data_IF_137345932506
#
_entry.id   IF_137345932506
#
_cell.length_a   1.000
_cell.length_b   1.000
_cell.length_c   1.000
_cell.angle_alpha   90.00
_cell.angle_beta   90.00
_cell.angle_gamma   90.00
#
_symmetry.space_group_name_H-M   'P 1'
#
loop_
_entity.id
_entity.type
_entity.pdbx_description
1 polymer ?
#
# COMPACT_ATOMS: atom_id res chain seq x y z
N UNK A 1 -20.32 30.48 71.74
CA UNK A 1 -20.53 30.36 70.02
C UNK A 1 -19.35 30.89 69.05
N UNK A 2 -18.76 29.49 68.74
CA UNK A 2 -17.95 29.16 68.02
C UNK A 2 -17.97 28.37 67.20
N UNK A 3 -18.54 28.99 65.33
CA UNK A 3 -18.66 28.55 64.52
C UNK A 3 -17.51 28.19 63.44
N UNK A 4 -16.95 26.58 63.67
CA UNK A 4 -16.12 26.06 62.88
C UNK A 4 -16.30 25.70 61.72
N UNK A 5 -15.55 27.05 60.50
CA UNK A 5 -15.64 26.75 59.09
C UNK A 5 -14.43 25.46 58.35
N UNK A 6 -15.41 24.22 58.57
CA UNK A 6 -14.22 23.37 57.51
C UNK A 6 -14.24 23.66 56.12
N UNK A 7 -13.07 23.85 55.37
CA UNK A 7 -12.82 24.19 53.94
C UNK A 7 -12.35 22.65 53.72
N UNK A 8 -13.50 22.41 52.66
CA UNK A 8 -13.19 20.68 52.07
C UNK A 8 -12.19 20.94 51.00
N UNK A 9 -10.85 20.95 50.96
CA UNK A 9 -9.78 21.11 49.75
C UNK A 9 -10.29 19.91 48.62
N UNK A 10 -11.16 19.93 47.90
CA UNK A 10 -11.11 18.90 46.64
C UNK A 10 -10.15 18.84 46.22
N UNK A 11 -9.19 17.96 46.47
CA UNK A 11 -7.78 17.73 45.60
C UNK A 11 -8.34 17.06 44.10
N UNK A 12 -8.93 17.30 43.11
CA UNK A 12 -8.62 17.35 41.66
C UNK A 12 -7.60 16.05 41.35
N UNK A 13 -7.34 15.05 41.88
CA UNK A 13 -6.08 14.45 40.97
C UNK A 13 -6.81 14.21 39.41
N UNK A 14 -6.33 14.78 38.72
CA UNK A 14 -6.13 14.85 37.74
C UNK A 14 -4.98 13.76 37.10
N UNK A 15 -5.49 12.49 37.44
CA UNK A 15 -4.77 11.27 36.38
C UNK A 15 -4.58 11.75 35.23
N UNK A 16 -3.33 12.14 34.55
CA UNK A 16 -2.95 12.44 33.75
C UNK A 16 -2.87 10.52 32.92
N UNK A 17 -4.14 10.40 32.62
CA UNK A 17 -3.72 8.62 31.94
C UNK A 17 -3.09 9.33 30.58
N UNK A 18 -1.76 9.10 30.28
CA UNK A 18 -1.17 8.94 29.69
C UNK A 18 -1.52 7.79 28.67
N UNK A 19 -2.17 7.75 28.62
CA UNK A 19 -3.26 6.18 27.45
C UNK A 19 -1.82 5.75 26.58
N UNK A 20 -1.30 4.96 26.88
CA UNK A 20 -0.33 4.44 25.60
C UNK A 20 -1.08 3.54 24.88
N UNK A 21 -1.53 4.72 24.17
CA UNK A 21 -2.18 4.21 22.44
C UNK A 21 -0.95 2.69 22.21
N UNK A 22 -1.71 1.46 22.43
CA UNK A 22 -0.87 0.25 22.12
C UNK A 22 -1.05 0.91 19.89
N UNK A 23 0.10 0.93 19.65
CA UNK A 23 0.19 0.89 18.22
C UNK A 23 -0.21 -0.63 17.82
N UNK A 24 -1.19 -0.79 17.86
CA UNK A 24 -1.64 -2.28 16.95
C UNK A 24 -1.83 -2.42 15.47
N UNK A 25 -1.23 -1.67 15.00
CA UNK A 25 -0.89 -1.21 13.73
C UNK A 25 0.53 -1.02 13.30
N UNK A 26 1.24 -1.51 13.28
CA UNK A 26 2.55 -0.85 12.98
C UNK A 26 2.37 -0.30 11.69
N UNK A 27 2.41 0.73 11.50
CA UNK A 27 2.64 2.45 11.04
C UNK A 27 1.76 2.61 9.62
N UNK A 28 0.70 1.79 9.44
CA UNK A 28 -0.08 2.80 8.46
C UNK A 28 -0.80 3.62 8.67
N UNK A 29 -0.39 4.68 9.52
CA UNK A 29 -1.20 6.28 9.49
C UNK A 29 -1.55 6.70 8.58
N UNK A 30 -2.40 6.76 8.03
CA UNK A 30 -3.33 8.04 7.80
C UNK A 30 -2.76 8.99 7.64
N UNK A 31 -2.11 9.83 6.18
CA UNK A 31 -2.05 11.17 5.69
C UNK A 31 -0.32 10.88 6.18
N UNK A 32 0.08 9.92 6.79
CA UNK A 32 1.76 9.94 6.99
C UNK A 32 2.43 9.54 5.77
N UNK A 33 3.01 9.96 4.93
CA UNK A 33 3.63 9.49 3.92
C UNK A 33 5.29 9.79 3.91
N UNK A 34 6.32 9.08 3.91
CA UNK A 34 7.87 9.12 3.93
C UNK A 34 8.37 9.67 2.39
N UNK A 35 9.69 10.28 2.49
CA UNK A 35 10.58 10.50 1.11
C UNK A 35 11.95 10.54 1.96
N UNK A 36 12.98 9.23 0.98
CA UNK A 36 13.92 9.71 1.05
C UNK A 36 14.73 9.89 -0.49
N UNK A 37 16.10 10.47 0.42
CA UNK A 37 16.96 11.34 -0.93
C UNK A 37 18.45 9.85 -0.89
N UNK A 38 18.28 8.74 -1.87
CA UNK A 38 19.69 8.14 -2.05
C UNK A 38 20.61 8.45 -3.15
N UNK A 39 20.10 9.50 -3.40
CA UNK A 39 21.00 10.46 -4.29
C UNK A 39 22.37 10.93 -3.75
N UNK A 40 23.65 11.20 -4.25
CA UNK A 40 24.65 11.76 -4.21
C UNK A 40 24.30 13.19 -3.71
N UNK A 41 23.01 13.57 -4.42
CA UNK A 41 23.20 14.99 -4.45
C UNK A 41 21.98 15.54 -3.71
N UNK A 42 21.62 16.86 -2.83
CA UNK A 42 20.39 17.01 -2.04
C UNK A 42 19.31 16.97 -3.47
N UNK A 43 17.93 16.66 -2.56
CA UNK A 43 16.57 16.59 -3.40
C UNK A 43 16.02 17.94 -2.84
N UNK A 44 15.82 18.33 -3.68
CA UNK A 44 14.20 19.74 -3.81
C UNK A 44 13.27 19.47 -4.48
N UNK A 45 12.36 19.64 -3.58
CA UNK A 45 10.55 19.78 -3.95
C UNK A 45 10.03 20.47 -3.27
N UNK A 46 8.86 20.99 -3.83
CA UNK A 46 7.73 21.09 -3.44
C UNK A 46 6.18 20.49 -2.92
N UNK A 47 5.64 20.48 -1.86
CA UNK A 47 4.71 19.98 -1.93
C UNK A 47 3.55 21.12 -1.48
N UNK A 48 2.69 21.39 -2.29
CA UNK A 48 1.72 22.84 -2.46
C UNK A 48 2.48 24.23 -2.32
N UNK A 49 2.42 25.05 -1.44
CA UNK A 49 3.45 25.92 -1.39
C UNK A 49 4.97 25.49 -0.11
N UNK A 50 4.71 24.08 0.71
CA UNK A 50 5.57 24.02 1.50
C UNK A 50 6.95 23.21 0.61
N UNK A 51 8.34 24.29 0.57
CA UNK A 51 9.64 23.48 0.24
C UNK A 51 10.41 22.46 0.88
N UNK A 52 10.72 21.52 0.42
CA UNK A 52 11.27 20.31 1.24
C UNK A 52 12.52 20.63 0.38
N UNK A 53 13.78 20.20 1.79
CA UNK A 53 15.12 19.58 1.21
C UNK A 53 15.82 18.97 2.02
N UNK A 54 16.69 17.87 1.27
CA UNK A 54 16.81 15.97 1.62
C UNK A 54 17.94 16.07 1.50
N UNK A 55 19.02 16.25 2.55
CA UNK A 55 20.22 15.79 1.97
C UNK A 55 20.46 13.76 1.71
N UNK A 56 21.54 13.97 1.43
CA UNK A 56 21.81 12.28 1.07
C UNK A 56 21.71 11.55 2.10
N UNK A 57 21.50 10.66 1.84
CA UNK A 57 20.41 9.39 2.81
C UNK A 57 19.91 10.04 3.88
N UNK A 58 19.04 11.24 3.71
CA UNK A 58 18.39 11.22 4.53
C UNK A 58 16.58 10.89 4.32
N UNK A 59 15.63 10.54 5.51
CA UNK A 59 15.00 9.83 5.25
C UNK A 59 13.90 10.84 5.93
N UNK A 60 12.74 11.78 5.56
CA UNK A 60 11.62 12.49 6.29
C UNK A 60 10.31 11.97 6.27
N UNK A 61 9.84 12.58 7.27
CA UNK A 61 8.45 11.92 7.66
C UNK A 61 7.81 13.66 7.15
N UNK A 62 6.38 13.33 6.17
CA UNK A 62 5.53 14.56 6.18
C UNK A 62 3.93 13.57 6.80
N UNK A 63 3.39 15.06 6.53
CA UNK A 63 1.78 14.46 7.24
C UNK A 63 0.90 15.59 6.05
N UNK A 64 0.22 15.19 5.76
CA UNK A 64 -0.79 15.86 4.34
C UNK A 64 -2.07 15.33 5.06
N UNK A 65 -2.95 16.25 4.68
CA UNK A 65 -4.27 16.33 4.71
C UNK A 65 -5.20 15.37 3.28
N UNK A 66 -5.72 14.72 3.84
CA UNK A 66 -7.46 14.19 2.40
C UNK A 66 -7.52 15.68 2.07
N UNK A 67 -7.16 15.11 0.78
CA UNK A 67 -8.02 16.06 -0.57
C UNK A 67 -6.53 15.85 -1.57
N UNK A 68 -6.72 17.04 -2.52
CA UNK A 68 -6.23 17.35 -3.64
C UNK A 68 -4.84 18.51 -2.99
N UNK A 69 -3.79 17.87 -3.80
CA UNK A 69 -2.32 18.18 -3.54
C UNK A 69 -1.53 18.48 -4.85
N UNK A 70 -0.49 19.26 -4.77
CA UNK A 70 0.21 19.37 -6.06
C UNK A 70 2.11 19.21 -5.68
N UNK A 71 2.48 18.25 -6.39
CA UNK A 71 4.18 18.22 -5.87
C UNK A 71 4.86 18.48 -7.06
N UNK A 72 5.65 19.74 -6.58
CA UNK A 72 6.77 19.98 -7.71
C UNK A 72 7.89 19.81 -7.80
N UNK A 73 8.60 19.17 -9.08
CA UNK A 73 9.76 18.25 -8.71
C UNK A 73 11.02 19.60 -9.03
N UNK A 74 12.29 18.94 -9.00
CA UNK A 74 13.59 19.97 -8.99
C UNK A 74 13.63 20.99 -9.88
N UNK A 75 13.15 20.24 -11.17
CA UNK A 75 12.82 20.69 -12.42
C UNK A 75 11.71 21.86 -12.88
N UNK A 76 10.66 22.06 -11.93
CA UNK A 76 9.11 22.65 -11.91
C UNK A 76 8.48 22.15 -12.50
N UNK A 77 8.29 20.61 -12.98
CA UNK A 77 7.38 20.00 -13.36
C UNK A 77 6.44 19.80 -12.09
N UNK A 78 5.34 19.71 -12.48
CA UNK A 78 3.99 19.53 -11.45
C UNK A 78 3.47 18.69 -11.72
N UNK A 79 3.04 17.93 -10.72
CA UNK A 79 2.13 16.58 -10.89
C UNK A 79 1.22 16.63 -9.65
N UNK A 80 -0.47 17.07 -10.22
CA UNK A 80 -1.47 17.02 -9.54
C UNK A 80 -2.04 15.96 -8.51
N UNK A 81 -1.83 15.47 -7.07
CA UNK A 81 -2.45 13.70 -6.88
C UNK A 81 -3.68 14.06 -6.07
N UNK A 82 -4.40 13.11 -5.52
CA UNK A 82 -5.21 13.34 -4.91
C UNK A 82 -5.73 12.45 -3.78
N UNK A 83 -5.72 12.71 -2.40
CA UNK A 83 -5.04 11.92 -0.87
C UNK A 83 -6.42 11.50 -0.73
N UNK A 84 -7.14 10.11 -0.54
CA UNK A 84 -8.05 10.16 -0.09
C UNK A 84 -8.49 9.18 1.60
N UNK A 85 -9.55 9.52 2.22
CA UNK A 85 -10.35 9.18 3.42
C UNK A 85 -9.39 7.87 3.83
N UNK A 86 -9.37 6.93 2.95
CA UNK A 86 -9.00 5.48 3.63
C UNK A 86 -7.77 5.54 3.12
N UNK A 87 -6.95 6.37 3.00
CA UNK A 87 -5.10 6.19 2.65
C UNK A 87 -5.13 5.34 3.89
N UNK A 88 -3.28 4.78 3.75
CA UNK A 88 -2.63 4.50 4.59
C UNK A 88 -1.56 5.12 4.19
N UNK A 89 -1.05 6.19 3.89
CA UNK A 89 0.16 7.09 4.08
C UNK A 89 0.65 6.32 2.26
N UNK A 90 1.77 6.30 3.00
CA UNK A 90 2.87 5.59 1.78
C UNK A 90 4.37 6.55 1.31
N UNK A 91 4.98 6.21 0.37
CA UNK A 91 6.24 7.22 0.08
C UNK A 91 5.83 8.07 -1.10
N UNK A 92 5.98 9.39 -1.07
CA UNK A 92 6.55 10.46 -2.03
C UNK A 92 8.02 10.06 -2.61
N UNK A 93 7.84 10.00 -3.97
CA UNK A 93 9.48 9.65 -4.55
C UNK A 93 9.45 10.13 -5.74
N UNK A 94 9.41 12.04 -5.92
CA UNK A 94 9.51 13.33 -6.65
C UNK A 94 11.21 12.67 -7.68
N UNK A 95 12.11 11.90 -6.81
CA UNK A 95 13.33 11.21 -7.49
C UNK A 95 13.51 10.56 -8.47
N UNK A 96 11.89 9.31 -8.46
CA UNK A 96 11.42 8.40 -9.27
C UNK A 96 13.22 7.31 -8.55
N UNK A 97 12.87 7.22 -7.38
CA UNK A 97 13.71 5.78 -6.94
C UNK A 97 13.50 4.45 -6.67
N UNK A 98 14.06 3.67 -6.83
CA UNK A 98 13.48 2.46 -6.85
C UNK A 98 13.53 2.10 -4.97
N UNK A 99 12.25 1.65 -4.42
CA UNK A 99 11.97 1.08 -3.69
C UNK A 99 11.85 -0.22 -3.86
N UNK A 100 11.68 -1.13 -2.58
CA UNK A 100 11.31 -2.54 -2.26
C UNK A 100 10.07 -2.37 -1.05
N UNK A 101 9.83 -3.76 -1.31
CA UNK A 101 9.38 -4.20 0.14
C UNK A 101 9.52 -5.45 0.19
N UNK A 102 9.50 -6.04 1.22
CA UNK A 102 9.96 -7.80 1.47
C UNK A 102 8.57 -7.86 2.66
N UNK A 103 8.12 -9.04 2.50
CA UNK A 103 6.59 -9.79 3.38
C UNK A 103 7.70 -10.66 4.09
N UNK A 104 7.20 -10.55 5.43
CA UNK A 104 7.86 -11.79 6.16
C UNK A 104 6.75 -12.45 7.22
N UNK A 105 7.01 -13.91 7.06
CA UNK A 105 6.01 -14.20 7.90
C UNK A 105 6.27 -15.10 9.02
N UNK A 106 5.68 -14.30 10.34
CA UNK A 106 5.92 -14.47 11.94
C UNK A 106 5.11 -15.87 12.20
N UNK A 107 4.44 -16.29 11.34
CA UNK A 107 3.59 -17.40 11.85
C UNK A 107 3.90 -18.78 12.27
N UNK A 108 4.02 -18.95 13.76
CA UNK A 108 4.56 -20.49 14.82
C UNK A 108 4.40 -21.53 13.81
N UNK A 109 5.65 -22.05 13.20
CA UNK A 109 6.30 -23.32 12.72
C UNK A 109 5.02 -24.61 12.53
N UNK A 110 3.93 -24.43 13.58
CA UNK A 110 2.79 -25.51 14.25
C UNK A 110 1.73 -25.06 12.92
N UNK A 111 1.31 -23.93 12.57
CA UNK A 111 0.32 -23.72 11.91
C UNK A 111 0.82 -24.33 10.52
N UNK A 112 0.28 -25.50 9.68
CA UNK A 112 0.35 -26.29 8.73
C UNK A 112 -0.35 -25.67 7.77
N UNK A 113 -0.90 -23.91 7.85
CA UNK A 113 -1.44 -24.06 6.59
C UNK A 113 -0.19 -22.73 5.81
N UNK A 114 0.01 -23.02 4.38
CA UNK A 114 1.17 -22.89 3.65
C UNK A 114 0.69 -21.27 3.63
N UNK A 115 1.11 -19.89 3.88
CA UNK A 115 0.97 -18.76 3.34
C UNK A 115 1.77 -18.68 2.15
N UNK A 116 0.58 -18.57 1.54
CA UNK A 116 0.71 -18.24 -0.13
C UNK A 116 1.39 -16.57 -0.30
N UNK A 117 2.70 -16.09 0.05
CA UNK A 117 3.05 -15.28 -0.16
C UNK A 117 3.51 -15.28 -2.08
N UNK A 118 3.64 -14.26 -2.69
CA UNK A 118 3.53 -13.98 -4.06
C UNK A 118 5.16 -14.06 -4.34
N UNK A 119 5.68 -14.94 -4.44
CA UNK A 119 7.32 -15.01 -4.56
C UNK A 119 7.33 -14.43 -6.06
N UNK A 120 8.29 -13.02 -6.46
CA UNK A 120 8.88 -12.54 -7.42
C UNK A 120 10.09 -12.37 -7.98
N UNK A 121 10.76 -11.81 -8.73
CA UNK A 121 12.54 -12.27 -8.75
C UNK A 121 12.60 -10.81 -9.62
N UNK A 122 13.92 -9.82 -8.94
CA UNK A 122 13.87 -8.29 -9.37
C UNK A 122 15.00 -8.65 -9.40
N UNK A 123 15.99 -7.75 -9.93
CA UNK A 123 17.22 -7.89 -10.74
C UNK A 123 18.03 -6.33 -9.88
N UNK A 124 18.83 -6.81 -9.03
CA UNK A 124 19.73 -5.51 -8.51
C UNK A 124 21.01 -5.69 -8.53
N UNK A 125 21.76 -4.95 -9.01
CA UNK A 125 23.13 -4.37 -9.41
C UNK A 125 23.71 -5.82 -9.99
N UNK A 126 23.29 -6.47 -11.13
CA UNK A 126 23.52 -7.49 -11.80
C UNK A 126 22.97 -9.29 -11.09
N UNK A 127 22.33 -9.28 -9.75
CA UNK A 127 22.50 -10.58 -9.24
C UNK A 127 20.50 -10.49 -9.13
N UNK A 128 20.55 -11.77 -9.13
CA UNK A 128 18.89 -12.07 -9.31
C UNK A 128 18.75 -12.38 -7.53
N UNK A 129 17.39 -11.49 -7.72
CA UNK A 129 16.55 -11.47 -6.01
C UNK A 129 15.44 -11.91 -6.12
N UNK A 130 14.98 -13.36 -5.16
CA UNK A 130 14.07 -13.70 -5.49
C UNK A 130 13.61 -14.35 -3.99
N UNK A 131 12.23 -13.89 -3.64
CA UNK A 131 11.63 -13.58 -2.58
C UNK A 131 10.32 -13.04 -2.54
N UNK A 132 9.35 -12.87 -1.64
CA UNK A 132 7.86 -12.28 -1.57
C UNK A 132 8.36 -10.86 -1.27
N UNK A 133 8.92 -9.94 -2.50
CA UNK A 133 9.34 -8.87 -2.45
C UNK A 133 8.32 -8.27 -3.92
N UNK A 134 8.49 -6.51 -3.61
CA UNK A 134 8.07 -5.90 -4.59
C UNK A 134 8.90 -4.89 -5.14
N UNK A 135 8.99 -4.22 -6.03
CA UNK A 135 9.45 -2.86 -6.28
C UNK A 135 8.70 -1.54 -6.93
N UNK A 136 9.12 -0.75 -7.15
CA UNK A 136 8.11 0.40 -7.59
C UNK A 136 9.03 1.65 -7.26
N UNK A 137 8.96 2.26 -8.80
CA UNK A 137 9.43 3.90 -8.55
C UNK A 137 8.70 4.55 -8.91
N UNK A 138 7.16 4.52 -9.22
CA UNK A 138 6.30 5.33 -9.14
C UNK A 138 6.28 6.69 -7.83
N UNK A 139 6.22 7.79 -8.63
CA UNK A 139 5.87 9.01 -7.89
C UNK A 139 5.30 8.85 -6.35
N UNK A 140 3.92 8.02 -6.57
CA UNK A 140 3.42 7.89 -5.56
C UNK A 140 3.50 6.47 -5.33
N UNK A 141 4.20 5.50 -4.24
CA UNK A 141 3.61 4.64 -3.50
C UNK A 141 3.04 4.45 -2.27
N UNK A 142 1.36 4.01 -2.99
CA UNK A 142 0.63 3.75 -1.93
C UNK A 142 0.96 2.66 -1.16
N UNK A 143 0.60 3.13 0.52
CA UNK A 143 0.42 1.97 1.45
C UNK A 143 -1.06 0.99 1.26
N UNK A 144 -1.87 1.38 0.65
CA UNK A 144 -2.94 0.37 0.54
C UNK A 144 -2.48 -0.77 -0.59
N UNK A 145 -1.54 -0.59 -1.61
CA UNK A 145 -1.29 -1.61 -2.45
C UNK A 145 0.15 -1.99 -2.00
N UNK A 146 1.24 -1.38 -1.65
CA UNK A 146 2.35 -1.40 -1.23
C UNK A 146 3.05 -2.40 -0.39
N UNK A 147 2.34 -1.95 0.37
CA UNK A 147 1.84 -2.40 2.62
C UNK A 147 3.20 -2.47 3.21
N UNK A 148 3.33 -0.79 3.53
CA UNK A 148 4.90 -1.27 4.38
C UNK A 148 4.32 -0.68 5.88
N UNK A 149 4.51 -2.07 6.29
CA UNK A 149 3.82 -1.81 8.16
C UNK A 149 5.46 -1.78 8.61
N UNK A 150 6.35 -1.55 8.35
CA UNK A 150 7.71 -0.89 8.73
C UNK A 150 8.09 0.08 7.68
N UNK A 151 8.05 1.19 8.22
CA UNK A 151 8.75 2.23 7.48
C UNK A 151 10.02 2.21 6.87
N UNK A 152 10.68 3.21 5.98
CA UNK A 152 12.08 3.55 5.74
C UNK A 152 13.07 3.40 7.03
N UNK A 153 14.06 2.45 6.35
CA UNK A 153 15.32 3.07 7.83
C UNK A 153 14.70 2.38 9.21
N UNK A 154 13.73 1.86 9.41
CA UNK A 154 13.44 1.48 11.02
C UNK A 154 13.79 -0.28 10.32
N UNK A 155 14.24 -1.23 11.64
CA UNK A 155 14.88 -2.75 11.89
C UNK A 155 13.11 -3.34 11.36
N UNK A 156 13.53 -4.44 11.02
CA UNK A 156 12.29 -5.60 10.88
C UNK A 156 11.92 -5.94 12.49
N UNK A 157 11.36 -5.59 13.35
CA UNK A 157 10.87 -6.08 14.47
C UNK A 157 11.31 -7.57 14.05
N UNK A 158 12.18 -8.05 15.62
CA UNK A 158 12.60 -9.83 15.78
C UNK A 158 11.10 -10.60 16.30
N UNK A 159 10.78 -9.96 16.88
CA UNK A 159 9.24 -10.18 17.67
C UNK A 159 8.22 -9.72 17.44
N UNK A 160 7.10 -10.04 17.00
CA UNK A 160 5.50 -9.23 17.03
C UNK A 160 4.81 -9.77 18.55
N UNK A 161 4.24 -8.47 19.04
CA UNK A 161 3.60 -9.14 20.01
C UNK A 161 2.43 -9.34 19.77
N UNK A 162 1.82 -10.45 20.45
CA UNK A 162 0.92 -11.38 20.17
C UNK A 162 -0.39 -11.07 19.45
N UNK A 163 -0.63 -11.50 17.80
CA UNK A 163 -1.09 -11.14 17.56
C UNK A 163 -2.44 -12.53 17.56
N UNK A 164 -1.73 -13.81 17.99
CA UNK A 164 -2.22 -15.11 18.03
C UNK A 164 -3.74 -14.98 18.70
N UNK A 165 -4.23 -14.40 18.89
CA UNK A 165 -5.78 -14.15 19.79
C UNK A 165 -6.38 -13.30 18.83
N UNK A 166 -5.77 -12.99 17.92
CA UNK A 166 -6.93 -12.56 16.76
C UNK A 166 -7.48 -13.14 15.19
N UNK A 167 -6.93 -14.18 15.33
CA UNK A 167 -7.13 -15.42 14.13
C UNK A 167 -6.63 -14.67 13.15
N UNK A 168 -5.66 -13.64 13.03
CA UNK A 168 -4.81 -12.87 11.87
C UNK A 168 -3.30 -13.22 10.97
N UNK A 169 -3.10 -13.23 10.25
CA UNK A 169 -2.17 -13.44 9.28
C UNK A 169 -1.23 -13.28 9.60
N UNK A 170 0.16 -13.43 10.24
CA UNK A 170 0.75 -13.57 11.26
C UNK A 170 2.44 -12.21 9.86
N UNK A 171 1.80 -11.35 9.19
CA UNK A 171 3.15 -11.58 7.95
C UNK A 171 3.34 -9.56 8.31
N UNK A 172 4.17 -9.92 7.92
CA UNK A 172 4.60 -7.94 8.18
C UNK A 172 5.06 -7.52 6.89
N UNK A 173 5.25 -6.66 6.36
CA UNK A 173 5.87 -5.96 5.05
C UNK A 173 6.72 -4.34 5.28
N UNK A 174 8.07 -4.86 5.30
CA UNK A 174 9.44 -3.86 5.06
C UNK A 174 9.28 -3.09 3.73
N UNK A 175 9.14 -1.94 3.72
CA UNK A 175 9.60 -0.95 3.00
C UNK A 175 11.13 -0.06 3.29
N UNK A 176 12.05 -0.43 1.94
CA UNK A 176 13.35 -0.21 1.78
C UNK A 176 13.66 0.81 0.74
N UNK A 177 14.57 1.22 0.97
CA UNK A 177 14.68 2.24 -0.71
C UNK A 177 15.97 1.28 -0.91
N UNK A 178 16.65 1.60 -1.79
CA UNK A 178 17.30 0.81 -3.21
C UNK A 178 18.73 0.34 -2.25
N UNK A 179 19.64 1.11 -1.21
CA UNK A 179 20.58 1.55 -0.60
C UNK A 179 20.49 0.38 0.54
N UNK A 180 19.33 0.43 1.47
CA UNK A 180 18.50 -0.27 2.31
C UNK A 180 18.77 -1.46 2.73
N UNK A 181 17.88 -2.01 0.90
CA UNK A 181 17.32 -3.10 0.91
C UNK A 181 18.40 -4.20 0.22
N UNK A 182 19.65 -3.05 -0.26
CA UNK A 182 21.05 -3.86 -0.83
C UNK A 182 21.73 -4.46 0.36
N UNK A 183 21.72 -3.87 1.46
CA UNK A 183 22.38 -4.05 2.60
C UNK A 183 21.84 -5.02 3.19
N UNK A 184 20.66 -5.26 3.53
CA UNK A 184 18.98 -6.07 3.90
C UNK A 184 19.56 -7.41 3.28
N UNK A 185 19.89 -7.45 1.87
CA UNK A 185 19.58 -9.05 1.45
C UNK A 185 21.46 -9.38 1.24
N UNK A 186 22.61 -8.69 1.44
CA UNK A 186 23.59 -8.62 1.98
C UNK A 186 24.17 -9.83 3.00
N UNK A 187 22.51 -10.14 3.72
CA UNK A 187 22.95 -9.99 5.23
C UNK A 187 21.99 -11.22 5.19
N UNK A 188 21.99 -11.73 3.76
CA UNK A 188 21.30 -13.34 3.84
C UNK A 188 19.58 -13.84 4.21
N UNK A 189 18.69 -12.80 4.29
CA UNK A 189 17.66 -12.51 5.55
C UNK A 189 16.84 -14.52 5.16
N UNK A 190 16.09 -14.78 5.80
CA UNK A 190 15.32 -16.34 5.59
C UNK A 190 14.28 -15.53 4.48
N UNK A 191 14.12 -16.53 3.32
CA UNK A 191 12.80 -16.16 2.73
C UNK A 191 13.27 -15.30 1.55
N UNK A 192 14.69 -15.14 1.27
CA UNK A 192 15.29 -14.57 0.44
C UNK A 192 16.26 -15.49 -0.21
N UNK A 193 16.41 -15.27 -1.74
CA UNK A 193 17.41 -15.87 -2.35
C UNK A 193 18.01 -15.16 -3.24
N UNK A 194 19.66 -15.02 -3.20
CA UNK A 194 20.12 -14.03 -4.17
C UNK A 194 21.20 -14.95 -5.09
N UNK A 195 20.88 -14.59 -6.24
CA UNK A 195 21.53 -15.51 -7.48
C UNK A 195 22.48 -14.73 -8.25
N UNK A 196 23.88 -14.92 -8.24
CA UNK A 196 24.57 -14.29 -9.28
C UNK A 196 25.98 -15.30 -9.73
N UNK A 197 26.33 -14.98 -11.27
CA UNK A 197 27.45 -15.43 -11.61
C UNK A 197 26.95 -16.38 -11.92
N UNK A 198 27.62 -17.90 -11.46
CA UNK A 198 27.72 -19.59 -12.11
C UNK A 198 26.22 -19.84 -11.38
N UNK A 199 25.56 -18.76 -10.07
CA UNK A 199 24.22 -19.88 -9.70
C UNK A 199 23.53 -19.13 -10.05
N UNK A 200 22.95 -18.30 -11.66
CA UNK A 200 22.07 -17.13 -12.48
C UNK A 200 21.58 -19.04 -13.14
N UNK A 201 22.63 -19.96 -13.60
CA UNK A 201 21.74 -21.24 -14.28
C UNK A 201 21.01 -21.68 -13.02
N UNK A 202 20.99 -22.22 -11.79
CA UNK A 202 20.26 -22.47 -10.65
C UNK A 202 19.14 -21.97 -10.98
N UNK A 203 19.03 -20.70 -10.62
CA UNK A 203 17.90 -19.98 -10.63
C UNK A 203 17.03 -19.92 -11.30
N UNK A 204 17.34 -20.30 -12.69
CA UNK A 204 16.72 -20.48 -14.11
C UNK A 204 15.80 -21.63 -13.63
N UNK A 205 16.86 -23.18 -13.71
CA UNK A 205 16.06 -24.38 -13.34
C UNK A 205 14.66 -24.27 -11.66
N UNK A 206 15.07 -23.47 -11.34
CA UNK A 206 13.99 -23.05 -10.23
C UNK A 206 12.98 -22.67 -10.47
N UNK A 207 13.09 -21.72 -11.13
CA UNK A 207 12.06 -20.80 -11.88
C UNK A 207 11.20 -21.79 -13.08
N UNK A 208 11.34 -22.50 -13.37
CA UNK A 208 10.53 -23.38 -14.38
C UNK A 208 10.03 -24.42 -13.27
N UNK A 209 10.25 -25.12 -12.27
CA UNK A 209 10.36 -25.56 -11.48
C UNK A 209 9.17 -25.20 -10.28
N UNK A 210 8.94 -23.97 -9.88
CA UNK A 210 8.30 -23.20 -9.57
C UNK A 210 7.22 -21.82 -9.70
N UNK A 211 7.21 -22.09 -11.04
CA UNK A 211 6.45 -21.46 -12.04
C UNK A 211 6.37 -19.38 -11.12
N UNK A 212 7.85 -18.72 -11.14
CA UNK A 212 7.90 -18.01 -10.77
C UNK A 212 7.58 -17.02 -11.67
N UNK A 213 6.94 -15.90 -10.47
CA UNK A 213 6.85 -14.45 -11.37
C UNK A 213 7.56 -13.68 -11.60
N UNK A 214 8.28 -13.61 -12.99
CA UNK A 214 9.58 -12.89 -13.69
C UNK A 214 8.93 -11.78 -14.29
N UNK A 215 8.60 -10.61 -13.21
CA UNK A 215 8.17 -9.15 -13.67
C UNK A 215 9.46 -8.23 -13.33
N UNK A 216 10.42 -9.20 -13.51
CA UNK A 216 12.44 -8.13 -13.52
C UNK A 216 12.09 -6.87 -13.94
N UNK A 217 11.22 -6.22 -13.90
CA UNK A 217 10.90 -4.40 -14.10
C UNK A 217 10.08 -3.96 -12.84
N UNK A 218 10.93 -2.95 -12.31
CA UNK A 218 9.90 -2.11 -11.43
C UNK A 218 8.82 -2.14 -11.81
N UNK A 219 8.02 -1.71 -11.17
CA UNK A 219 6.67 -1.41 -11.29
C UNK A 219 6.86 0.24 -11.12
N UNK A 220 6.54 1.09 -12.60
CA UNK A 220 6.01 2.25 -12.80
C UNK A 220 4.53 2.33 -12.94
N UNK A 221 3.86 2.45 -11.57
CA UNK A 221 2.41 2.50 -11.33
C UNK A 221 2.13 3.78 -10.93
N UNK A 222 2.32 4.93 -11.64
CA UNK A 222 1.66 6.22 -12.20
C UNK A 222 0.27 5.62 -12.50
N UNK A 223 -0.30 4.74 -12.81
CA UNK A 223 -1.06 4.44 -13.99
C UNK A 223 -2.78 4.30 -13.18
N UNK A 224 -3.47 5.28 -13.45
CA UNK A 224 -4.67 4.96 -13.75
C UNK A 224 -5.62 3.84 -13.95
N UNK A 225 -5.75 2.36 -13.58
CA UNK A 225 -6.03 1.13 -14.67
C UNK A 225 -7.15 1.52 -15.49
N UNK A 226 -6.87 1.31 -17.15
CA UNK A 226 -7.87 1.43 -17.46
C UNK A 226 -8.76 0.32 -17.46
N UNK A 227 -10.34 0.51 -17.16
CA UNK A 227 -11.22 -0.28 -16.98
C UNK A 227 -11.38 -0.88 -18.18
N UNK A 228 -11.58 -2.36 -18.32
CA UNK A 228 -11.95 -3.22 -19.50
C UNK A 228 -12.84 -3.11 -19.49
N UNK A 229 -14.03 -3.58 -20.70
CA UNK A 229 -15.04 -3.54 -21.11
C UNK A 229 -15.36 -5.63 -20.48
N UNK A 230 -16.30 -5.51 -19.39
CA UNK A 230 -16.54 -6.67 -19.28
C UNK A 230 -17.58 -7.62 -19.72
N UNK A 231 -17.95 -8.25 -20.39
CA UNK A 231 -19.44 -8.69 -20.29
C UNK A 231 -19.72 -9.99 -19.53
N UNK A 232 -20.42 -9.72 -18.95
CA UNK A 232 -21.76 -10.88 -18.01
C UNK A 232 -22.96 -11.33 -18.89
N UNK A 233 -23.42 -12.46 -18.44
CA UNK A 233 -24.23 -13.43 -18.82
C UNK A 233 -25.61 -13.27 -18.26
N UNK A 234 -25.38 -13.02 -17.01
CA UNK A 234 -26.31 -12.72 -15.58
C UNK A 234 -26.78 -11.21 -15.66
N UNK A 235 -28.36 -11.22 -15.89
CA UNK A 235 -28.68 -9.95 -16.55
C UNK A 235 -28.60 -8.83 -15.02
N UNK A 236 -28.66 -9.73 -13.43
CA UNK A 236 -28.55 -8.82 -12.83
C UNK A 236 -26.74 -8.72 -12.15
N UNK A 237 -26.24 -9.36 -12.09
CA UNK A 237 -24.66 -9.36 -12.44
C UNK A 237 -24.34 -7.96 -13.12
N UNK A 238 -24.80 -7.99 -14.76
CA UNK A 238 -24.38 -7.15 -16.07
C UNK A 238 -25.34 -5.75 -15.40
N UNK A 239 -26.26 -5.52 -14.73
CA UNK A 239 -26.84 -4.22 -14.32
C UNK A 239 -26.09 -3.68 -13.43
N UNK A 240 -25.24 -4.34 -12.07
CA UNK A 240 -24.58 -4.03 -11.09
C UNK A 240 -23.23 -3.59 -11.98
N UNK A 241 -22.88 -4.53 -12.51
CA UNK A 241 -21.50 -3.99 -13.53
C UNK A 241 -21.77 -2.51 -14.01
N UNK A 242 -22.82 -2.09 -14.77
CA UNK A 242 -22.77 -0.99 -15.94
C UNK A 242 -22.84 0.04 -14.52
N UNK A 243 -23.49 -0.18 -13.29
CA UNK A 243 -23.58 0.56 -12.60
C UNK A 243 -22.32 1.58 -11.96
N UNK A 244 -21.30 0.40 -11.61
CA UNK A 244 -20.12 0.12 -11.17
C UNK A 244 -19.32 0.98 -12.16
N UNK A 245 -19.57 0.40 -13.32
CA UNK A 245 -18.49 1.16 -14.24
C UNK A 245 -19.00 2.99 -14.80
N UNK A 246 -20.22 3.13 -14.32
CA UNK A 246 -20.42 4.70 -14.51
C UNK A 246 -19.89 5.40 -13.03
N UNK A 247 -20.43 4.89 -11.73
CA UNK A 247 -19.56 4.79 -10.46
C UNK A 247 -17.87 5.37 -11.05
N UNK A 248 -17.38 4.04 -10.87
CA UNK A 248 -16.14 4.19 -11.30
C UNK A 248 -15.33 5.27 -12.20
N UNK A 249 -15.96 5.79 -13.77
CA UNK A 249 -15.66 6.81 -14.39
C UNK A 249 -16.26 7.87 -13.96
N UNK A 250 -17.45 8.29 -13.37
CA UNK A 250 -17.68 9.66 -12.39
C UNK A 250 -16.63 9.91 -11.36
N UNK A 251 -15.90 8.43 -10.87
CA UNK A 251 -15.39 9.12 -9.56
C UNK A 251 -13.60 9.70 -10.28
N UNK A 252 -13.13 8.72 -11.69
CA UNK A 252 -12.11 9.21 -12.26
C UNK A 252 -11.84 10.63 -12.49
N UNK A 253 -12.75 10.91 -13.02
CA UNK A 253 -13.58 12.13 -13.70
C UNK A 253 -13.68 13.73 -12.69
N UNK A 254 -14.49 13.13 -11.47
CA UNK A 254 -14.47 14.04 -10.90
C UNK A 254 -12.92 14.67 -10.19
N UNK A 255 -13.20 16.49 -9.78
CA UNK A 255 -12.02 16.69 -8.80
C UNK A 255 -12.34 16.92 -7.73
N UNK A 256 -13.48 16.92 -7.49
CA UNK A 256 -14.13 17.64 -6.11
C UNK A 256 -13.91 16.00 -4.60
N UNK A 257 -13.16 16.76 -3.94
CA UNK A 257 -13.40 15.63 -2.73
C UNK A 257 -14.10 14.90 -2.48
N UNK A 258 -15.76 15.89 -2.02
CA UNK A 258 -16.56 15.14 -1.94
C UNK A 258 -17.69 14.57 -2.64
N UNK A 259 -17.61 15.04 -3.81
CA UNK A 259 -17.92 14.19 -5.05
C UNK A 259 -17.32 12.65 -5.02
N UNK A 260 -16.09 13.06 -5.31
CA UNK A 260 -15.39 11.52 -4.91
C UNK A 260 -15.46 10.70 -3.50
N UNK A 261 -15.54 11.05 -2.48
CA UNK A 261 -16.29 10.35 -1.35
C UNK A 261 -17.70 9.58 -1.84
N UNK A 262 -18.45 10.24 -2.34
CA UNK A 262 -19.99 10.00 -2.64
C UNK A 262 -20.00 8.61 -3.37
N UNK A 263 -18.99 8.97 -4.60
CA UNK A 263 -19.16 7.81 -5.33
C UNK A 263 -17.76 6.84 -4.64
N UNK A 264 -17.09 7.07 -3.86
CA UNK A 264 -16.66 6.36 -3.54
C UNK A 264 -17.68 4.86 -2.73
N UNK A 265 -18.38 5.43 -1.72
CA UNK A 265 -18.93 4.98 -1.13
C UNK A 265 -20.74 4.21 -1.80
N UNK A 266 -21.23 4.87 -3.21
CA UNK A 266 -21.84 4.43 -4.44
C UNK A 266 -21.31 3.18 -4.99
N UNK A 267 -20.08 3.03 -5.03
CA UNK A 267 -19.34 1.42 -5.48
C UNK A 267 -19.59 0.72 -4.61
N UNK A 268 -18.74 1.09 -3.11
CA UNK A 268 -19.60 0.02 -2.42
C UNK A 268 -20.34 -0.51 -2.01
N UNK A 269 -21.45 0.16 -2.52
CA UNK A 269 -22.97 0.01 -2.49
C UNK A 269 -22.93 -1.29 -3.57
N UNK A 270 -22.53 -0.79 -4.70
CA UNK A 270 -22.83 -1.75 -5.70
C UNK A 270 -22.39 -2.75 -6.08
N UNK A 271 -21.12 -2.81 -5.44
CA UNK A 271 -19.86 -4.23 -5.10
C UNK A 271 -20.46 -5.19 -4.11
N UNK A 272 -21.45 -4.67 -2.93
CA UNK A 272 -21.72 -5.48 -2.00
C UNK A 272 -23.11 -6.16 -2.96
N UNK A 273 -24.04 -5.68 -3.62
CA UNK A 273 -25.20 -6.48 -4.07
C UNK A 273 -24.73 -6.78 -5.29
N UNK A 274 -23.57 -6.72 -6.00
CA UNK A 274 -23.01 -8.00 -7.35
C UNK A 274 -22.48 -9.03 -6.59
N UNK A 275 -21.89 -8.95 -5.08
CA UNK A 275 -21.32 -10.02 -4.19
C UNK A 275 -22.54 -10.77 -3.80
N UNK A 276 -23.52 -10.55 -3.25
CA UNK A 276 -24.73 -11.01 -3.19
C UNK A 276 -25.18 -11.73 -4.24
N UNK A 277 -25.31 -11.01 -5.43
CA UNK A 277 -26.00 -12.05 -6.72
C UNK A 277 -25.26 -13.31 -6.76
N UNK A 278 -24.12 -12.82 -7.46
CA UNK A 278 -22.33 -13.67 -7.40
C UNK A 278 -22.85 -14.88 -6.34
N UNK A 279 -22.82 -14.71 -4.75
CA UNK A 279 -22.73 -15.87 -4.28
C UNK A 279 -24.03 -16.35 -3.66
N UNK A 280 -25.05 -16.06 -4.97
CA UNK A 280 -26.73 -17.04 -5.35
C UNK A 280 -26.37 -17.66 -6.29
N UNK A 281 -25.56 -17.63 -7.24
CA UNK A 281 -25.15 -17.95 -8.21
C UNK A 281 -24.21 -19.35 -8.10
N UNK A 282 -23.24 -19.28 -7.46
CA UNK A 282 -22.60 -19.93 -6.77
C UNK A 282 -23.39 -21.19 -5.56
N UNK A 283 -24.17 -21.00 -4.92
CA UNK A 283 -25.38 -21.21 -4.30
C UNK A 283 -26.06 -22.19 -5.33
N UNK A 284 -26.28 -22.24 -6.82
CA UNK A 284 -27.18 -22.71 -7.87
C UNK A 284 -26.42 -23.68 -8.88
N UNK A 285 -24.90 -23.70 -8.65
CA UNK A 285 -24.03 -24.58 -9.20
C UNK A 285 -23.40 -23.81 -10.71
N UNK A 286 -23.65 -22.11 -10.90
CA UNK A 286 -23.85 -21.16 -11.69
C UNK A 286 -22.43 -20.94 -12.32
N UNK A 287 -21.54 -20.94 -12.96
CA UNK A 287 -20.00 -20.65 -12.70
C UNK A 287 -19.54 -19.68 -13.78
N UNK A 288 -20.42 -19.33 -14.66
CA UNK A 288 -20.15 -19.01 -16.28
C UNK A 288 -20.00 -17.46 -16.31
N UNK A 289 -20.13 -16.33 -15.33
CA UNK A 289 -19.63 -15.67 -14.69
C UNK A 289 -18.56 -15.33 -13.52
N UNK A 290 -17.84 -16.08 -13.51
CA UNK A 290 -16.80 -16.28 -12.30
C UNK A 290 -15.57 -15.35 -13.12
N UNK A 291 -14.93 -15.76 -13.88
CA UNK A 291 -13.79 -14.91 -14.48
C UNK A 291 -14.07 -13.43 -14.58
N UNK A 292 -14.97 -13.02 -15.44
CA UNK A 292 -15.96 -11.46 -15.49
C UNK A 292 -16.14 -10.58 -14.57
N UNK A 293 -16.82 -11.86 -13.24
CA UNK A 293 -16.55 -10.98 -12.03
C UNK A 293 -15.20 -10.86 -11.03
N UNK A 294 -14.34 -11.65 -11.11
CA UNK A 294 -13.28 -12.00 -10.40
C UNK A 294 -12.56 -10.61 -11.19
N UNK A 295 -12.34 -10.58 -12.34
CA UNK A 295 -11.97 -9.33 -13.12
C UNK A 295 -12.38 -8.07 -12.68
N UNK A 296 -13.82 -8.00 -13.34
CA UNK A 296 -14.38 -6.55 -12.36
C UNK A 296 -13.70 -5.76 -10.79
N UNK A 297 -13.48 -6.67 -10.00
CA UNK A 297 -13.66 -6.46 -8.42
C UNK A 297 -12.12 -6.24 -8.72
N UNK A 298 -11.02 -7.08 -9.33
CA UNK A 298 -9.56 -6.96 -9.02
C UNK A 298 -9.50 -5.02 -10.43
N UNK A 299 -10.37 -4.88 -11.32
CA UNK A 299 -10.24 -3.74 -11.58
C UNK A 299 -10.43 -2.35 -10.73
N UNK A 300 -11.25 -2.40 -10.52
CA UNK A 300 -11.97 -1.75 -9.89
C UNK A 300 -11.38 -0.92 -8.27
N UNK A 301 -11.38 -2.76 -7.49
CA UNK A 301 -10.63 -2.66 -6.50
C UNK A 301 -9.37 -2.02 -6.46
N UNK A 302 -8.46 -2.07 -7.25
CA UNK A 302 -7.45 -1.41 -7.14
C UNK A 302 -7.68 0.22 -7.50
N UNK A 303 -8.49 0.72 -8.11
CA UNK A 303 -8.83 2.50 -8.22
C UNK A 303 -9.37 2.67 -6.81
N UNK A 304 -10.22 1.70 -6.04
CA UNK A 304 -11.01 2.19 -4.88
C UNK A 304 -10.35 2.24 -3.50
N UNK A 305 -9.95 1.13 -3.70
CA UNK A 305 -8.71 0.85 -2.51
C UNK A 305 -7.58 1.56 -2.73
N UNK A 306 -6.94 2.45 -3.73
CA UNK A 306 -5.91 3.07 -3.40
C UNK A 306 -6.12 4.37 -2.71
N UNK A 307 -4.99 5.15 -1.98
CA UNK A 307 -5.27 5.81 -0.75
C UNK A 307 -4.58 6.94 -1.55
N UNK A 308 -3.82 6.96 -2.66
CA UNK A 308 -3.36 8.01 -3.40
C UNK A 308 -3.08 7.59 -4.80
N UNK A 309 -4.15 8.32 -5.69
CA UNK A 309 -3.87 8.72 -7.47
C UNK A 309 -3.52 10.25 -7.41
N UNK A 310 -2.27 9.58 -8.73
CA UNK A 310 -2.45 11.07 -9.65
C UNK A 310 -3.57 11.45 -10.73
N UNK A 311 -3.43 12.77 -10.43
CA UNK A 311 -4.57 12.83 -11.53
C UNK A 311 -3.42 12.61 -13.11
N UNK A 312 -4.55 12.40 -14.48
CA UNK A 312 -3.46 12.54 -15.32
C UNK A 312 -3.20 14.09 -15.95
N UNK A 313 -1.73 13.74 -16.36
CA UNK A 313 -1.72 15.77 -16.82
C UNK A 313 -2.64 15.73 -17.52
N UNK A 314 -3.13 17.25 -16.78
CA UNK A 314 -4.19 17.85 -18.43
C UNK A 314 -3.55 17.97 -18.98
N UNK A 315 -4.03 17.94 -20.64
CA UNK A 315 -3.37 17.51 -21.84
C UNK A 315 -4.08 19.23 -22.36
#
# INVERSE_FOLDING_TARGET
MHRSFYLTTILCATTLTAGCEQRTNLNSQSGVFYISNNKTTPLVFQIDNNSFWLNTGEVKEIKLENGKHVLVDAEGKKKTFMIYSGNHGGIINPAKEVYYSFTSNFSPKEDNEPLYLTMRSVWIDGQLVHGAINSSDAIFIDNNVFRCDVPLNEPIPTYLPDWSNKGGINVLTKCFSQTEFQDFISRKPYGIHVYSGRNLLEAHKEKDKYNWIDDGNTRTDDFIPTLSHIEFNNRELLKEAKSIYKVTNSYLASRDPNEKQNYYNEYHFHIMIMAMVYSQQIQNDIFDDKEAYFKLINETGRIFGAGILSEPALI
#
